data_IF_735626302418
#
_entry.id   IF_735626302418
#
_cell.length_a   1.000
_cell.length_b   1.000
_cell.length_c   1.000
_cell.angle_alpha   90.00
_cell.angle_beta   90.00
_cell.angle_gamma   90.00
#
_symmetry.space_group_name_H-M   'P 1'
#
loop_
_entity.id
_entity.type
_entity.pdbx_description
1 polymer ?
#
# COMPACT_ATOMS: atom_id res chain seq x y z
N UNK A 1 3.50 20.55 10.34
CA UNK A 1 3.21 21.43 11.62
C UNK A 1 2.38 21.23 12.71
N UNK A 2 2.58 20.51 13.83
CA UNK A 2 2.16 19.44 15.01
C UNK A 2 1.51 20.92 15.68
N UNK A 3 0.11 21.09 14.82
CA UNK A 3 -0.42 22.15 15.26
C UNK A 3 -2.14 21.45 16.07
N UNK A 4 -2.10 21.09 17.34
CA UNK A 4 -3.49 20.09 18.16
C UNK A 4 -2.14 19.75 19.20
N UNK A 5 -1.65 20.19 19.73
CA UNK A 5 -1.41 19.55 21.38
C UNK A 5 -1.96 20.48 22.17
N UNK A 6 -3.41 20.52 21.71
CA UNK A 6 -3.92 20.86 22.79
C UNK A 6 -4.71 19.67 24.07
N UNK A 7 -2.62 19.87 24.79
CA UNK A 7 -3.12 18.71 26.09
C UNK A 7 -4.06 19.79 27.36
N UNK A 8 -4.52 20.34 26.71
CA UNK A 8 -5.52 21.39 27.17
C UNK A 8 -6.91 20.99 28.19
N UNK A 9 -6.92 21.24 29.19
CA UNK A 9 -8.13 21.24 30.51
C UNK A 9 -9.11 21.50 29.48
N UNK A 10 -10.52 20.38 29.46
CA UNK A 10 -11.62 20.63 28.83
C UNK A 10 -12.47 22.09 29.18
N UNK A 11 -11.67 23.04 29.07
CA UNK A 11 -12.48 24.12 28.73
C UNK A 11 -13.57 24.34 27.87
N UNK A 12 -15.46 23.74 28.33
CA UNK A 12 -16.23 23.96 27.54
C UNK A 12 -16.13 25.63 26.74
N UNK A 13 -16.32 25.58 25.84
CA UNK A 13 -16.56 27.20 24.93
C UNK A 13 -17.62 27.58 25.52
N UNK A 14 -17.82 29.00 25.53
CA UNK A 14 -18.98 29.51 26.14
C UNK A 14 -20.19 29.33 25.21
N UNK A 15 -20.03 28.64 24.58
CA UNK A 15 -21.28 28.20 23.16
C UNK A 15 -21.41 26.40 23.48
N UNK A 16 -20.43 25.61 24.41
CA UNK A 16 -21.06 24.71 24.53
C UNK A 16 -20.05 23.47 23.76
N UNK A 17 -19.06 24.38 22.41
CA UNK A 17 -18.76 23.12 21.90
C UNK A 17 -17.72 22.50 22.82
N UNK A 18 -16.70 21.14 22.24
CA UNK A 18 -16.03 20.44 23.06
C UNK A 18 -14.50 20.51 21.52
N UNK A 19 -13.36 20.06 22.14
CA UNK A 19 -12.11 19.97 21.56
C UNK A 19 -12.22 19.60 19.75
N UNK A 20 -13.39 18.22 20.05
CA UNK A 20 -13.34 17.78 18.69
C UNK A 20 -13.61 18.61 17.53
N UNK A 21 -15.19 19.33 18.17
CA UNK A 21 -15.33 20.42 17.20
C UNK A 21 -14.73 21.61 16.97
N UNK A 22 -13.82 22.40 18.07
CA UNK A 22 -13.20 23.36 18.18
C UNK A 22 -11.92 23.00 16.69
N UNK A 23 -11.22 21.70 17.03
CA UNK A 23 -10.29 21.52 16.02
C UNK A 23 -10.73 21.38 14.99
N UNK A 24 -12.05 20.91 14.45
CA UNK A 24 -12.16 20.71 12.85
C UNK A 24 -12.38 22.29 12.10
N UNK A 25 -13.07 22.96 13.55
CA UNK A 25 -12.74 24.62 13.04
C UNK A 25 -11.63 25.16 12.87
N UNK A 26 -11.07 25.03 13.80
CA UNK A 26 -9.19 25.58 13.48
C UNK A 26 -8.68 25.03 12.29
N UNK A 27 -8.94 23.64 11.91
CA UNK A 27 -8.10 23.10 10.89
C UNK A 27 -8.87 23.70 9.33
N UNK A 28 -10.29 23.89 9.59
CA UNK A 28 -10.76 24.24 8.05
C UNK A 28 -10.37 25.77 7.91
N UNK A 29 -10.51 26.55 9.31
CA UNK A 29 -9.79 27.71 8.75
C UNK A 29 -8.39 27.77 8.24
N UNK A 30 -7.42 26.92 9.12
CA UNK A 30 -6.09 26.73 8.73
C UNK A 30 -5.90 26.51 7.43
N UNK A 31 -6.71 25.41 6.33
CA UNK A 31 -7.23 25.24 5.45
C UNK A 31 -7.55 26.35 4.34
N UNK A 32 -8.08 26.94 4.65
CA UNK A 32 -8.37 28.85 4.10
C UNK A 32 -7.57 29.43 3.67
N UNK A 33 -6.91 29.44 5.21
CA UNK A 33 -5.64 30.50 4.60
C UNK A 33 -4.43 30.09 4.36
N UNK A 34 -4.13 29.07 4.36
CA UNK A 34 -3.48 28.26 3.34
C UNK A 34 -3.51 28.24 2.08
N UNK A 35 -5.03 27.97 1.64
CA UNK A 35 -4.97 28.08 0.43
C UNK A 35 -5.33 29.50 -0.06
N UNK A 36 -5.97 30.48 0.30
CA UNK A 36 -5.30 31.71 0.56
C UNK A 36 -4.05 32.18 -0.34
N UNK A 37 -3.17 31.78 0.46
CA UNK A 37 -1.69 32.19 0.14
C UNK A 37 -0.93 31.22 -0.91
N UNK A 38 -1.63 29.79 -1.15
CA UNK A 38 -0.81 29.41 -1.67
C UNK A 38 -1.91 28.52 -2.66
N UNK A 39 -2.80 29.15 -3.97
CA UNK A 39 -3.57 29.08 -4.24
C UNK A 39 -3.28 27.56 -5.40
N UNK A 40 -4.28 26.62 -5.50
CA UNK A 40 -3.69 25.56 -6.24
C UNK A 40 -2.79 25.00 -5.63
N UNK A 41 -2.42 24.76 -4.66
CA UNK A 41 -1.36 23.75 -3.93
C UNK A 41 -2.26 23.02 -2.54
N UNK A 42 -1.84 21.71 -2.56
CA UNK A 42 -2.81 20.71 -1.56
C UNK A 42 -1.90 21.15 -0.06
N UNK A 43 -2.99 21.68 0.99
CA UNK A 43 -2.50 21.47 2.51
C UNK A 43 -1.93 20.04 2.94
N UNK A 44 -1.25 20.29 3.80
CA UNK A 44 -0.98 19.07 4.91
C UNK A 44 -1.28 19.35 6.33
N UNK A 45 -2.03 18.73 7.07
CA UNK A 45 -2.21 18.82 8.34
C UNK A 45 -2.60 17.66 8.68
N UNK A 46 -2.36 17.34 10.36
CA UNK A 46 -2.65 16.33 11.03
C UNK A 46 -2.92 16.54 12.57
N UNK A 47 -3.95 15.60 12.91
CA UNK A 47 -4.17 16.53 14.15
C UNK A 47 -4.74 15.02 14.88
N UNK A 48 -4.77 14.38 16.37
CA UNK A 48 -4.84 13.59 17.14
C UNK A 48 -6.69 13.71 17.62
N UNK A 49 -7.07 15.14 17.75
CA UNK A 49 -8.15 15.93 17.93
C UNK A 49 -9.68 15.13 16.52
N UNK A 50 -10.35 14.17 16.80
CA UNK A 50 -10.81 13.72 15.38
C UNK A 50 -12.42 13.63 16.04
N UNK A 51 -13.24 14.05 14.76
CA UNK A 51 -14.55 14.11 14.80
C UNK A 51 -14.88 13.85 13.21
N UNK A 52 -16.12 12.92 12.60
CA UNK A 52 -16.85 13.15 11.49
C UNK A 52 -16.56 14.80 11.07
N UNK A 53 -16.07 14.66 9.58
CA UNK A 53 -16.44 15.67 8.89
C UNK A 53 -14.58 16.36 8.88
N UNK A 54 -13.91 16.03 9.93
CA UNK A 54 -12.75 16.03 10.40
C UNK A 54 -11.48 15.69 8.73
N UNK A 55 -12.18 14.50 7.88
CA UNK A 55 -11.11 14.20 6.64
C UNK A 55 -10.87 15.34 5.57
N UNK A 56 -12.24 16.52 5.71
CA UNK A 56 -11.99 17.13 4.77
C UNK A 56 -10.52 18.15 4.92
N UNK A 57 -9.67 17.99 6.03
CA UNK A 57 -9.40 19.21 6.77
C UNK A 57 -8.47 18.53 6.83
N UNK A 58 -7.96 17.42 7.35
CA UNK A 58 -6.58 16.87 7.77
C UNK A 58 -6.37 15.44 8.12
N UNK A 59 -5.56 14.98 8.40
CA UNK A 59 -5.13 13.42 8.89
C UNK A 59 -5.23 13.41 9.77
N UNK A 60 -5.75 12.23 10.51
CA UNK A 60 -5.49 11.93 12.13
C UNK A 60 -4.34 11.18 12.42
N UNK A 61 -4.40 10.84 13.69
CA UNK A 61 -3.07 9.80 14.71
C UNK A 61 -3.72 9.56 15.57
N UNK A 62 -3.58 8.96 16.47
CA UNK A 62 -3.70 8.14 17.28
C UNK A 62 -3.85 8.37 18.57
N UNK A 63 -2.37 10.04 18.91
CA UNK A 63 -2.28 10.44 19.99
C UNK A 63 -0.63 9.39 20.50
N UNK A 64 -0.41 10.13 21.49
CA UNK A 64 0.91 9.75 22.17
C UNK A 64 0.66 8.36 22.43
N UNK A 65 1.23 7.22 22.43
CA UNK A 65 1.70 5.94 22.65
C UNK A 65 2.87 5.13 23.35
N UNK A 66 3.01 4.31 24.14
CA UNK A 66 4.31 4.09 24.94
C UNK A 66 4.88 3.16 24.24
N UNK A 67 5.96 2.69 24.55
CA UNK A 67 7.43 2.36 23.50
C UNK A 67 7.57 1.05 24.41
N UNK A 68 6.84 1.34 25.63
CA UNK A 68 7.92 0.15 27.17
C UNK A 68 7.68 -1.69 26.56
N UNK A 69 8.78 -2.42 27.33
CA UNK A 69 8.39 -3.40 26.59
C UNK A 69 7.46 -4.49 27.07
N UNK A 70 6.43 -4.18 27.98
CA UNK A 70 5.75 -5.38 28.35
C UNK A 70 4.48 -5.20 27.51
N UNK A 71 3.49 -6.41 28.00
CA UNK A 71 2.34 -5.86 27.30
C UNK A 71 1.49 -4.79 27.00
N UNK A 72 1.62 -3.74 28.11
CA UNK A 72 0.90 -2.29 28.42
C UNK A 72 1.08 -1.60 27.82
N UNK A 73 2.31 -1.57 27.41
CA UNK A 73 2.79 0.12 26.74
C UNK A 73 3.74 -0.28 25.69
N UNK A 74 4.49 -1.35 25.33
CA UNK A 74 4.98 -0.70 23.77
C UNK A 74 4.14 -2.21 22.64
N UNK A 75 4.60 -3.44 23.64
CA UNK A 75 3.72 -4.49 22.31
C UNK A 75 1.74 -4.37 22.57
N UNK A 76 1.40 -3.71 23.89
CA UNK A 76 -0.17 -4.03 23.54
C UNK A 76 -0.62 -2.67 22.91
N UNK A 77 0.61 -1.46 23.14
CA UNK A 77 0.19 -0.63 22.43
C UNK A 77 -0.03 -0.43 21.03
N UNK A 78 1.11 -1.41 20.48
CA UNK A 78 1.29 -1.61 18.85
C UNK A 78 0.04 -2.75 18.12
N UNK A 79 -0.39 -3.64 19.38
CA UNK A 79 -1.12 -4.62 18.76
C UNK A 79 -2.51 -3.48 19.05
N UNK A 80 -2.53 -3.09 19.78
CA UNK A 80 -3.75 -1.63 19.52
C UNK A 80 -3.85 -0.98 19.00
N UNK A 81 -3.16 -0.34 17.98
CA UNK A 81 -3.14 0.04 17.11
C UNK A 81 -3.90 -0.23 15.98
N UNK A 82 -3.91 -1.51 15.84
CA UNK A 82 -4.68 -2.10 14.30
C UNK A 82 -6.35 -1.82 15.02
N UNK A 83 -6.99 -2.08 15.47
CA UNK A 83 -8.00 -1.89 15.67
C UNK A 83 -8.40 -0.67 15.99
N UNK A 84 -7.88 0.51 16.32
CA UNK A 84 -8.02 1.72 16.55
C UNK A 84 -8.07 2.06 15.37
N UNK A 85 -6.88 1.94 14.12
CA UNK A 85 -6.87 2.75 13.00
C UNK A 85 -8.23 1.92 11.92
N UNK A 86 -8.45 0.74 12.37
CA UNK A 86 -9.46 0.04 11.42
C UNK A 86 -10.78 0.94 11.82
N UNK A 87 -10.90 1.13 13.17
CA UNK A 87 -12.69 1.83 13.68
C UNK A 87 -12.26 3.20 12.91
N UNK A 88 -11.08 3.91 13.06
CA UNK A 88 -10.83 5.55 12.57
C UNK A 88 -11.19 5.30 11.03
N UNK A 89 -10.92 4.33 9.99
CA UNK A 89 -11.33 4.02 9.12
C UNK A 89 -12.91 4.48 8.37
N UNK A 90 -13.47 2.95 9.77
CA UNK A 90 -14.93 2.68 9.58
C UNK A 90 -15.98 3.96 10.06
N UNK A 91 -15.16 5.17 10.61
CA UNK A 91 -15.50 6.44 11.22
C UNK A 91 -15.16 7.62 10.14
N UNK A 92 -14.91 7.00 8.48
CA UNK A 92 -14.52 7.89 7.85
C UNK A 92 -13.64 9.09 7.75
N UNK A 93 -12.60 8.42 8.88
CA UNK A 93 -11.08 8.98 9.14
C UNK A 93 -10.18 7.93 8.47
N UNK A 94 -10.03 7.95 6.84
CA UNK A 94 -9.46 6.43 6.56
C UNK A 94 -8.16 7.26 6.41
N UNK A 95 -7.26 7.84 6.35
CA UNK A 95 -6.08 8.67 6.62
C UNK A 95 -5.61 9.16 7.99
N UNK A 96 -5.76 7.75 8.88
CA UNK A 96 -5.21 8.06 10.23
C UNK A 96 -3.67 7.19 10.56
N UNK A 97 -2.59 7.91 11.31
CA UNK A 97 -1.40 6.68 11.49
C UNK A 97 -1.33 6.92 12.91
N UNK A 98 -0.40 6.12 13.82
CA UNK A 98 0.00 5.53 14.97
C UNK A 98 1.10 6.32 15.03
N UNK A 99 2.21 6.63 16.31
CA UNK A 99 3.23 7.01 16.24
C UNK A 99 4.14 5.52 16.08
N UNK A 100 4.61 5.43 15.15
CA UNK A 100 5.07 4.20 14.63
C UNK A 100 6.76 4.15 16.04
N UNK A 101 6.79 3.29 16.32
CA UNK A 101 7.57 2.83 17.52
C UNK A 101 7.42 3.39 18.93
N UNK A 102 6.05 4.14 19.22
CA UNK A 102 5.97 4.77 20.40
C UNK A 102 6.38 6.14 20.54
N UNK A 103 5.40 6.88 21.00
CA UNK A 103 5.60 7.78 21.34
C UNK A 103 6.64 8.73 22.88
N UNK A 104 5.54 7.72 23.70
CA UNK A 104 6.45 8.16 25.17
C UNK A 104 7.45 7.01 25.77
N UNK A 105 7.93 7.33 26.26
CA UNK A 105 9.02 6.58 27.25
C UNK A 105 10.35 6.62 27.06
N UNK A 106 11.25 6.30 27.93
CA UNK A 106 12.72 6.54 27.66
C UNK A 106 13.10 4.74 27.14
N UNK A 107 14.34 5.08 26.14
CA UNK A 107 15.09 3.82 25.93
C UNK A 107 15.94 3.81 25.79
N UNK A 108 16.23 3.00 26.91
CA UNK A 108 17.07 3.04 27.79
C UNK A 108 18.56 1.73 27.39
N UNK A 109 17.88 0.54 26.70
CA UNK A 109 18.77 -0.20 25.75
C UNK A 109 17.96 -0.49 24.10
N UNK A 110 18.65 0.38 23.33
CA UNK A 110 17.73 0.10 21.78
C UNK A 110 18.45 -1.75 21.78
N UNK A 111 19.11 -2.29 21.67
CA UNK A 111 19.33 -3.50 21.27
C UNK A 111 17.72 -4.39 21.86
N UNK A 112 17.53 -4.05 23.09
CA UNK A 112 16.75 -5.29 23.65
C UNK A 112 15.30 -4.77 22.96
N UNK A 113 15.13 -3.02 22.99
CA UNK A 113 14.12 -2.81 22.13
C UNK A 113 13.55 -3.39 20.80
N UNK A 114 14.47 -4.06 19.71
CA UNK A 114 15.24 -3.90 18.46
C UNK A 114 13.75 -4.78 17.68
N UNK A 115 13.19 -5.97 18.57
CA UNK A 115 12.35 -6.77 18.15
C UNK A 115 10.72 -5.87 17.65
N UNK A 116 10.30 -5.32 18.80
CA UNK A 116 9.62 -4.41 19.08
C UNK A 116 9.23 -3.53 17.68
N UNK A 117 10.58 -2.70 17.88
CA UNK A 117 10.83 -1.49 16.79
C UNK A 117 10.90 -2.27 15.21
N UNK A 118 11.40 -3.35 14.83
CA UNK A 118 11.47 -3.89 13.66
C UNK A 118 9.90 -4.21 13.46
N UNK A 119 9.16 -4.84 14.58
CA UNK A 119 7.75 -5.11 14.06
C UNK A 119 6.60 -4.42 14.44
N UNK A 120 6.83 -3.07 14.83
CA UNK A 120 6.47 -1.82 15.00
C UNK A 120 6.14 -1.29 13.13
N UNK A 121 7.59 -1.13 12.98
CA UNK A 121 7.79 -0.25 11.24
C UNK A 121 7.14 -1.57 10.06
N UNK A 122 7.55 -2.83 10.15
CA UNK A 122 6.77 -3.52 9.72
C UNK A 122 5.07 -3.56 9.48
N UNK A 123 4.65 -3.27 10.61
CA UNK A 123 3.22 -2.64 11.01
C UNK A 123 3.17 -1.47 9.84
N UNK A 124 3.53 -0.66 10.55
CA UNK A 124 3.53 1.17 10.04
C UNK A 124 3.36 0.89 8.85
N UNK A 125 4.24 0.15 8.12
CA UNK A 125 4.06 0.55 6.35
C UNK A 125 3.29 0.13 5.76
N UNK A 126 2.24 -0.63 6.32
CA UNK A 126 0.54 -0.56 6.32
C UNK A 126 -0.19 0.39 6.47
N UNK A 127 -0.20 1.22 7.52
CA UNK A 127 -0.47 2.27 7.96
C UNK A 127 -0.55 3.24 6.37
N UNK A 128 -1.73 4.05 6.30
CA UNK A 128 -2.55 4.65 5.33
C UNK A 128 -1.49 6.21 5.22
N UNK A 129 -1.16 6.98 6.52
CA UNK A 129 0.13 7.56 6.66
C UNK A 129 1.14 7.14 7.68
N UNK A 130 2.41 7.44 7.49
CA UNK A 130 3.74 6.37 8.37
C UNK A 130 4.51 7.36 8.74
N UNK A 131 4.26 7.76 9.88
CA UNK A 131 5.30 8.38 10.79
C UNK A 131 5.90 7.80 12.22
N UNK A 132 7.43 7.88 11.86
CA UNK A 132 8.34 7.50 13.12
C UNK A 132 8.20 8.70 14.10
N UNK A 133 8.00 8.53 14.83
CA UNK A 133 7.95 9.91 16.25
C UNK A 133 7.96 9.45 17.66
N UNK A 134 8.76 10.08 18.34
CA UNK A 134 9.08 9.70 19.85
C UNK A 134 9.11 11.15 20.63
N UNK A 135 9.01 10.78 21.60
CA UNK A 135 8.87 12.96 22.77
C UNK A 135 10.25 13.37 22.88
N UNK A 136 10.69 14.56 23.35
CA UNK A 136 11.97 14.88 23.54
C UNK A 136 12.90 14.77 22.62
N UNK A 137 14.06 14.12 23.58
CA UNK A 137 15.40 13.94 22.91
C UNK A 137 16.45 12.48 22.54
N UNK A 138 15.01 11.69 22.81
CA UNK A 138 15.24 9.93 22.47
C UNK A 138 15.24 10.33 20.81
N UNK A 139 16.11 9.26 20.65
CA UNK A 139 16.71 9.10 19.06
C UNK A 139 16.02 7.81 18.75
N UNK A 140 15.43 7.63 17.66
CA UNK A 140 14.58 6.51 16.95
C UNK A 140 15.05 6.50 15.76
N UNK A 141 16.04 6.40 15.50
CA UNK A 141 16.39 6.05 14.00
C UNK A 141 16.95 4.73 13.58
N UNK A 142 16.95 4.10 13.16
CA UNK A 142 16.65 2.98 12.63
C UNK A 142 18.31 2.02 13.15
N UNK A 143 19.59 2.66 12.71
CA UNK A 143 20.71 1.98 13.54
C UNK A 143 20.87 2.52 14.63
N UNK A 144 20.07 2.58 15.85
CA UNK A 144 20.12 2.92 17.41
C UNK A 144 20.21 1.39 17.32
N UNK A 145 18.87 0.33 16.54
CA UNK A 145 18.45 -0.74 17.41
C UNK A 145 19.18 -1.77 16.85
N UNK A 146 20.27 -1.31 16.32
CA UNK A 146 21.45 -2.44 15.44
C UNK A 146 21.45 -2.95 13.91
N UNK A 147 22.18 -3.54 13.63
CA UNK A 147 22.25 -4.22 11.42
C UNK A 147 20.71 -4.53 11.39
N UNK A 148 20.25 -5.56 12.04
CA UNK A 148 18.98 -6.39 11.63
C UNK A 148 17.59 -5.83 11.86
N UNK A 149 17.78 -4.83 12.34
CA UNK A 149 16.43 -3.70 13.25
C UNK A 149 16.57 -2.89 12.08
N UNK A 150 17.77 -2.19 11.34
CA UNK A 150 17.94 -1.53 10.35
C UNK A 150 17.81 -2.11 9.13
N UNK A 151 18.58 -3.49 8.68
CA UNK A 151 17.92 -3.69 7.88
C UNK A 151 16.60 -4.24 7.58
N UNK A 152 15.97 -4.46 8.47
CA UNK A 152 14.24 -4.91 8.29
C UNK A 152 13.67 -3.62 7.81
N UNK A 153 13.60 -2.51 8.80
CA UNK A 153 13.25 -1.65 8.54
C UNK A 153 13.53 -1.04 7.37
N UNK A 154 14.10 -0.58 6.74
CA UNK A 154 14.56 -0.35 5.23
C UNK A 154 13.56 -1.19 4.49
N UNK A 155 13.61 -2.32 4.68
CA UNK A 155 12.89 -3.65 4.17
C UNK A 155 11.43 -2.89 3.87
N UNK A 156 10.90 -2.63 4.62
CA UNK A 156 9.62 -2.09 5.11
C UNK A 156 9.62 -1.68 4.81
N UNK A 157 10.29 -0.12 4.87
CA UNK A 157 9.91 1.19 4.30
C UNK A 157 9.86 1.27 2.84
N UNK A 158 10.98 0.39 2.39
CA UNK A 158 11.10 0.61 0.82
C UNK A 158 9.90 -0.33 0.32
N UNK A 159 9.22 -1.16 0.87
CA UNK A 159 8.11 -2.10 0.60
C UNK A 159 6.77 -1.24 -0.02
N UNK A 160 6.75 -0.05 1.23
CA UNK A 160 5.69 1.21 1.30
C UNK A 160 6.35 2.05 0.16
N UNK A 161 7.41 2.46 -0.12
CA UNK A 161 7.78 3.46 -1.43
C UNK A 161 6.94 2.69 -2.38
N UNK A 162 7.28 1.08 -2.90
CA UNK A 162 7.33 0.51 -4.07
C UNK A 162 5.75 0.33 -4.24
N UNK A 163 5.41 0.44 -3.13
CA UNK A 163 3.26 0.40 -3.17
C UNK A 163 2.70 1.25 -3.56
N UNK A 164 3.49 2.89 -3.15
CA UNK A 164 2.85 4.03 -3.12
C UNK A 164 2.32 4.09 -4.50
N UNK A 165 1.96 3.70 -5.60
CA UNK A 165 0.81 3.72 -6.62
C UNK A 165 0.06 3.02 -6.64
N UNK A 166 0.03 1.46 -6.18
CA UNK A 166 -1.09 1.27 -5.11
C UNK A 166 -1.87 1.88 -3.96
N UNK A 167 -1.30 2.58 -2.96
CA UNK A 167 -1.20 3.58 -2.15
C UNK A 167 -2.44 4.66 -2.16
N UNK A 168 -1.83 5.21 -3.57
CA UNK A 168 -2.32 6.51 -3.98
C UNK A 168 -3.32 6.52 -4.94
N UNK A 169 -3.61 4.93 -5.63
CA UNK A 169 -4.97 4.69 -6.02
C UNK A 169 -6.15 4.38 -5.42
N UNK A 170 -6.12 3.89 -3.87
CA UNK A 170 -6.72 3.17 -2.64
C UNK A 170 -6.78 4.51 -2.20
N UNK A 171 -6.16 5.97 -1.51
CA UNK A 171 -6.54 6.90 -1.53
C UNK A 171 -7.40 7.84 -2.34
N UNK A 172 -7.30 8.13 -3.58
CA UNK A 172 -8.34 8.51 -4.52
C UNK A 172 -9.84 7.75 -4.30
N UNK A 173 -9.67 6.22 -4.37
CA UNK A 173 -10.95 5.27 -3.85
C UNK A 173 -11.37 6.02 -2.47
N UNK A 174 -10.89 6.17 -1.70
CA UNK A 174 -11.58 6.39 -0.70
C UNK A 174 -11.40 8.27 -0.36
N UNK A 175 -11.19 8.91 -1.45
CA UNK A 175 -12.00 10.00 -1.71
C UNK A 175 -13.50 10.51 -2.61
N UNK A 176 -13.36 9.19 -3.20
CA UNK A 176 -14.81 9.05 -4.03
C UNK A 176 -15.63 8.49 -3.54
N UNK A 177 -15.75 7.35 -2.38
CA UNK A 177 -16.37 6.35 -1.98
C UNK A 177 -16.59 6.40 -0.34
N UNK A 178 -15.40 6.65 0.56
CA UNK A 178 -15.15 6.48 1.60
C UNK A 178 -14.79 5.41 2.31
N UNK A 179 -14.50 4.33 1.06
CA UNK A 179 -14.03 3.55 1.82
C UNK A 179 -12.53 3.40 2.01
N UNK A 180 -12.30 3.17 3.44
CA UNK A 180 -10.58 3.10 3.42
C UNK A 180 -9.52 2.44 3.03
N UNK A 181 -8.18 2.71 2.72
CA UNK A 181 -7.14 1.59 2.34
C UNK A 181 -6.81 0.86 3.61
N UNK A 182 -6.87 0.94 4.56
CA UNK A 182 -6.79 0.06 5.59
C UNK A 182 -8.34 -0.60 5.90
N UNK A 183 -8.63 -1.61 5.96
CA UNK A 183 -9.97 -2.05 6.06
C UNK A 183 -9.90 -3.62 6.93
N UNK A 184 -11.11 -3.21 7.79
CA UNK A 184 -11.85 -4.76 8.66
C UNK A 184 -11.60 -5.77 7.55
N UNK A 185 -11.06 -6.74 7.78
CA UNK A 185 -11.93 -7.62 7.24
C UNK A 185 -13.18 -7.72 6.57
N UNK A 186 -14.00 -8.17 7.42
CA UNK A 186 -15.43 -7.98 7.21
C UNK A 186 -16.06 -7.04 5.92
N UNK A 187 -15.28 -5.74 6.03
CA UNK A 187 -15.72 -4.79 5.06
C UNK A 187 -15.81 -5.69 3.83
N UNK A 188 -14.82 -6.06 3.40
CA UNK A 188 -14.24 -6.86 2.29
C UNK A 188 -15.18 -8.59 2.44
N UNK A 189 -15.55 -9.04 3.24
CA UNK A 189 -16.11 -10.25 3.24
C UNK A 189 -17.43 -10.14 4.35
N UNK A 190 -18.54 -9.42 4.28
CA UNK A 190 -19.59 -9.23 5.04
C UNK A 190 -20.10 -10.69 5.39
N UNK A 191 -20.27 -11.34 4.54
CA UNK A 191 -21.43 -12.89 4.71
C UNK A 191 -20.21 -13.63 5.19
N UNK A 192 -18.98 -13.79 5.81
CA UNK A 192 -17.71 -14.49 6.34
C UNK A 192 -17.93 -14.39 7.95
N UNK A 193 -18.61 -14.95 9.06
CA UNK A 193 -18.42 -14.68 10.27
C UNK A 193 -17.09 -14.67 10.84
N UNK A 194 -15.94 -15.06 10.60
CA UNK A 194 -14.85 -15.17 11.26
C UNK A 194 -14.36 -14.18 11.06
N UNK A 195 -14.23 -13.27 9.89
CA UNK A 195 -13.79 -12.04 10.00
C UNK A 195 -14.11 -11.13 10.35
N UNK A 196 -15.19 -11.15 11.67
CA UNK A 196 -15.44 -10.18 12.81
C UNK A 196 -14.66 -10.37 13.86
N UNK A 197 -13.65 -11.60 13.53
CA UNK A 197 -12.95 -11.89 15.10
C UNK A 197 -11.77 -11.90 14.68
N UNK A 198 -11.26 -11.22 13.37
CA UNK A 198 -9.86 -10.84 12.98
C UNK A 198 -9.33 -9.47 13.44
N UNK A 199 -9.03 -9.24 15.10
CA UNK A 199 -8.55 -7.96 15.01
C UNK A 199 -7.14 -7.55 15.35
N UNK A 200 -6.22 -8.38 14.23
CA UNK A 200 -4.81 -8.50 14.52
C UNK A 200 -4.45 -8.45 13.14
N UNK A 201 -5.74 -8.90 11.92
CA UNK A 201 -4.96 -8.64 10.46
C UNK A 201 -6.00 -7.52 9.65
N UNK A 202 -6.07 -7.17 8.66
CA UNK A 202 -6.45 -6.45 7.64
C UNK A 202 -6.46 -6.76 6.14
N UNK A 203 -7.05 -6.09 5.81
CA UNK A 203 -7.12 -5.75 4.11
C UNK A 203 -6.73 -4.67 3.90
N UNK A 204 -5.47 -4.66 3.10
CA UNK A 204 -4.76 -3.72 2.55
C UNK A 204 -5.49 -2.64 0.91
N UNK A 205 -6.11 -2.24 0.55
CA UNK A 205 -6.98 -2.07 -0.46
C UNK A 205 -8.08 -3.43 -0.63
N UNK A 206 -8.56 -4.04 -1.90
CA UNK A 206 -8.75 -5.18 -1.67
C UNK A 206 -8.27 -6.80 -2.57
N UNK A 207 -6.46 -6.45 -2.45
CA UNK A 207 -5.83 -7.14 -2.86
C UNK A 207 -5.25 -8.10 -2.07
N UNK A 208 -4.42 -7.10 -0.80
CA UNK A 208 -3.75 -7.25 0.04
C UNK A 208 -3.99 -7.44 1.47
N UNK A 209 -3.91 -9.17 1.93
CA UNK A 209 -4.18 -9.05 2.81
C UNK A 209 -2.87 -9.26 4.08
N UNK A 210 -2.83 -8.31 5.29
CA UNK A 210 -1.88 -8.31 6.19
C UNK A 210 -2.03 -8.74 7.53
N UNK A 211 -1.14 -9.60 8.04
CA UNK A 211 -1.19 -10.09 9.38
C UNK A 211 0.10 -9.71 9.95
N UNK A 212 0.27 -8.43 10.50
CA UNK A 212 1.23 -8.10 11.43
C UNK A 212 1.65 -9.21 12.81
N UNK A 213 2.33 -9.08 12.97
CA UNK A 213 2.80 -10.24 14.61
C UNK A 213 3.28 -8.72 15.41
N UNK A 214 2.19 -8.99 16.22
CA UNK A 214 1.83 -7.96 17.65
C UNK A 214 2.28 -9.09 18.76
N UNK A 215 3.08 -9.91 18.77
CA UNK A 215 3.57 -10.55 19.71
C UNK A 215 4.99 -11.00 20.37
N UNK A 216 5.66 -10.65 21.46
CA UNK A 216 6.70 -10.63 21.78
C UNK A 216 7.54 -12.07 21.33
N UNK A 217 8.40 -12.63 20.48
CA UNK A 217 8.87 -13.65 20.64
C UNK A 217 8.70 -14.91 19.37
N UNK A 218 7.67 -13.84 19.34
CA UNK A 218 6.85 -14.72 18.25
C UNK A 218 7.55 -14.55 16.80
N UNK A 219 7.29 -15.95 16.00
CA UNK A 219 7.86 -16.53 15.27
C UNK A 219 7.42 -17.19 13.85
N UNK A 220 5.75 -17.07 14.22
CA UNK A 220 4.67 -18.10 13.46
C UNK A 220 3.77 -16.78 13.82
N UNK A 221 2.72 -16.79 12.75
CA UNK A 221 1.55 -16.27 13.07
C UNK A 221 0.19 -17.01 12.82
N UNK A 222 -0.97 -16.78 13.46
CA UNK A 222 -2.21 -17.58 12.71
C UNK A 222 -3.15 -16.36 12.33
N UNK A 223 -3.42 -17.08 11.01
CA UNK A 223 -4.11 -15.90 9.58
C UNK A 223 -5.03 -16.60 9.69
N UNK A 224 -6.55 -15.65 9.25
CA UNK A 224 -7.16 -16.51 8.65
C UNK A 224 -7.55 -15.60 7.63
N UNK A 225 -8.02 -16.75 6.07
CA UNK A 225 -7.74 -16.78 4.51
C UNK A 225 -8.96 -17.03 4.60
N UNK A 226 -10.10 -16.06 4.06
CA UNK A 226 -11.40 -15.47 3.53
C UNK A 226 -11.84 -16.18 2.77
N UNK A 227 -12.39 -16.48 1.95
CA UNK A 227 -13.01 -17.43 0.47
C UNK A 227 -12.33 -16.93 -0.44
N UNK A 228 -11.38 -17.66 -1.20
CA UNK A 228 -11.12 -17.27 -2.33
C UNK A 228 -9.31 -18.26 -2.59
N UNK A 229 -8.82 -17.88 -3.32
CA UNK A 229 -7.07 -18.49 -3.37
C UNK A 229 -6.38 -17.34 -2.82
N UNK A 230 -5.53 -17.50 -2.20
CA UNK A 230 -4.76 -16.72 -1.74
C UNK A 230 -3.29 -17.28 -1.69
N UNK A 231 -2.35 -16.04 -2.21
CA UNK A 231 -1.16 -16.27 -2.60
C UNK A 231 0.15 -16.02 -1.53
N UNK A 232 1.12 -16.10 -1.04
CA UNK A 232 1.67 -15.74 -0.10
C UNK A 232 2.79 -14.60 -0.91
N UNK A 233 2.53 -13.62 -0.67
CA UNK A 233 3.04 -12.40 -1.10
C UNK A 233 5.01 -12.24 -0.87
N UNK A 234 5.07 -13.03 0.34
CA UNK A 234 6.73 -13.14 0.15
C UNK A 234 7.57 -14.11 -0.82
N UNK A 235 7.14 -15.30 -0.87
CA UNK A 235 7.60 -15.96 -1.77
C UNK A 235 6.71 -15.36 -3.42
N UNK A 236 5.60 -15.43 -3.49
CA UNK A 236 4.87 -15.07 -4.54
C UNK A 236 4.76 -16.55 -5.41
N UNK A 237 4.24 -17.78 -4.74
CA UNK A 237 3.90 -19.05 -5.35
C UNK A 237 3.38 -19.96 -4.60
N UNK A 238 3.32 -19.68 -3.70
CA UNK A 238 2.82 -20.81 -2.79
C UNK A 238 1.38 -20.25 -2.63
N UNK A 239 0.18 -20.99 -2.83
CA UNK A 239 -1.02 -20.62 -3.32
C UNK A 239 -1.42 -21.46 -1.66
N UNK A 240 -2.76 -20.95 -1.13
CA UNK A 240 -3.34 -21.51 -0.24
C UNK A 240 -5.19 -21.20 -0.32
N UNK A 241 -5.73 -22.74 -0.41
CA UNK A 241 -7.26 -22.20 -0.60
C UNK A 241 -7.61 -21.43 0.50
N UNK A 242 -8.85 -20.34 0.26
CA UNK A 242 -9.39 -19.61 1.67
C UNK A 242 -10.00 -20.97 2.18
N UNK A 243 -11.32 -19.85 3.06
CA UNK A 243 -12.17 -20.45 4.79
C UNK A 243 -11.27 -21.35 5.66
N UNK A 244 -10.58 -20.73 5.97
CA UNK A 244 -9.42 -21.51 6.94
C UNK A 244 -8.52 -20.69 7.51
N UNK A 245 -8.43 -21.11 9.28
CA UNK A 245 -7.47 -20.55 10.00
C UNK A 245 -5.80 -21.50 9.33
N UNK A 246 -4.78 -20.83 9.54
CA UNK A 246 -3.78 -21.10 8.96
C UNK A 246 -2.28 -20.61 9.81
N UNK A 247 -1.33 -21.50 10.09
CA UNK A 247 -0.28 -21.32 11.22
C UNK A 247 0.88 -20.70 10.01
N UNK A 248 1.28 -19.30 9.83
CA UNK A 248 2.43 -19.43 9.24
C UNK A 248 3.47 -19.06 9.14
N UNK A 249 4.88 -19.20 9.30
CA UNK A 249 5.83 -18.37 9.71
C UNK A 249 6.50 -17.29 9.55
N UNK A 250 6.52 -16.06 10.44
CA UNK A 250 7.07 -15.12 10.93
C UNK A 250 8.16 -15.04 11.54
N UNK A 251 9.70 -15.13 11.07
CA UNK A 251 10.61 -14.54 11.34
C UNK A 251 10.92 -13.67 11.27
N UNK A 252 11.71 -12.94 12.18
CA UNK A 252 11.59 -11.43 12.49
C UNK A 252 12.12 -10.29 11.21
N UNK A 253 12.34 -10.99 10.16
CA UNK A 253 12.67 -10.35 8.33
C UNK A 253 11.63 -10.69 8.00
N UNK A 254 10.64 -10.82 7.92
CA UNK A 254 9.37 -11.17 6.83
C UNK A 254 7.89 -10.73 8.01
N UNK A 255 7.10 -9.94 7.27
CA UNK A 255 5.62 -9.47 7.52
C UNK A 255 4.82 -10.51 6.64
N UNK A 256 4.07 -11.34 7.45
CA UNK A 256 3.15 -11.96 6.84
C UNK A 256 2.14 -11.27 6.07
N UNK A 257 2.06 -11.69 4.17
CA UNK A 257 1.26 -11.19 3.68
C UNK A 257 0.63 -11.93 2.43
N UNK A 258 -0.56 -11.62 1.91
CA UNK A 258 -1.40 -12.56 1.26
C UNK A 258 -1.70 -11.69 0.42
N UNK A 259 -1.52 -12.04 -1.18
CA UNK A 259 -2.41 -11.52 -2.27
C UNK A 259 -3.30 -12.67 -2.90
N UNK A 260 -4.69 -12.17 -2.52
CA UNK A 260 -5.60 -12.77 -3.72
C UNK A 260 -5.81 -12.81 -5.01
N UNK A 261 -5.91 -14.34 -4.97
CA UNK A 261 -5.42 -14.79 -6.89
C UNK A 261 -6.66 -13.56 -7.48
N UNK A 262 -6.06 -13.35 -9.09
CA UNK A 262 -6.32 -12.35 -9.79
C UNK A 262 -6.07 -11.11 -9.62
N UNK A 263 -5.26 -11.02 -8.78
CA UNK A 263 -4.77 -9.15 -8.55
C UNK A 263 -3.72 -8.73 -9.17
N UNK A 264 -3.98 -7.48 -9.10
CA UNK A 264 -2.89 -6.27 -9.94
C UNK A 264 -2.50 -5.40 -9.19
N UNK A 265 -1.35 -5.31 -8.65
CA UNK A 265 -0.61 -4.17 -8.34
C UNK A 265 0.74 -3.58 -8.16
N UNK A 266 0.32 -2.52 -8.68
CA UNK A 266 0.73 -1.52 -9.29
C UNK A 266 2.02 -1.33 -8.28
N UNK A 267 3.36 -0.69 -8.75
CA UNK A 267 4.37 -0.67 -7.97
C UNK A 267 5.16 0.57 -8.57
N UNK A 268 6.03 1.40 -8.08
CA UNK A 268 7.40 2.26 -8.42
C UNK A 268 8.54 1.60 -7.88
N UNK A 269 9.76 2.30 -8.67
CA UNK A 269 11.19 1.99 -8.16
C UNK A 269 11.36 2.61 -6.35
N UNK A 270 11.95 1.95 -6.24
CA UNK A 270 12.74 2.85 -4.70
C UNK A 270 12.99 3.63 -4.86
N UNK A 271 13.15 5.09 -3.66
CA UNK A 271 13.56 5.71 -4.10
C UNK A 271 13.79 6.73 -2.71
N UNK A 272 14.84 7.58 -2.08
CA UNK A 272 15.19 8.00 -1.06
C UNK A 272 14.16 9.06 -0.35
N UNK A 273 13.42 9.90 -1.71
CA UNK A 273 12.16 10.12 -0.88
C UNK A 273 11.38 10.98 -2.66
N UNK A 274 10.34 11.11 -2.32
CA UNK A 274 9.38 10.76 -3.48
C UNK A 274 9.53 11.74 -4.75
N UNK A 275 10.43 13.06 -4.42
CA UNK A 275 10.92 13.29 -5.56
C UNK A 275 12.37 13.40 -6.16
N UNK A 276 12.82 11.80 -6.07
CA UNK A 276 14.25 11.99 -6.13
C UNK A 276 14.43 12.19 -7.63
N UNK A 277 13.52 11.48 -8.27
CA UNK A 277 12.78 10.66 -9.22
C UNK A 277 11.84 10.87 -10.29
N UNK A 278 11.60 10.69 -11.16
CA UNK A 278 10.25 10.19 -11.81
C UNK A 278 9.93 8.83 -11.48
N UNK A 279 8.43 8.36 -11.39
CA UNK A 279 7.69 7.30 -10.82
C UNK A 279 8.17 6.40 -11.91
N UNK A 280 9.21 6.16 -12.71
CA UNK A 280 9.53 5.43 -13.82
C UNK A 280 10.62 4.07 -14.06
N UNK A 281 10.28 2.98 -14.62
CA UNK A 281 8.50 2.48 -15.09
C UNK A 281 7.92 2.16 -13.62
N UNK A 282 6.53 2.20 -14.02
CA UNK A 282 5.47 1.45 -13.32
C UNK A 282 5.22 0.08 -13.54
N UNK A 283 5.80 -0.84 -12.50
CA UNK A 283 5.43 -1.99 -12.39
C UNK A 283 4.87 -2.73 -11.77
N UNK A 284 3.66 -3.65 -12.78
CA UNK A 284 2.57 -4.02 -12.38
C UNK A 284 2.58 -5.61 -12.22
N UNK A 285 2.49 -5.95 -10.87
CA UNK A 285 2.65 -7.46 -10.14
C UNK A 285 1.18 -8.19 -10.74
N UNK A 286 1.05 -9.41 -11.23
CA UNK A 286 0.13 -9.61 -12.07
C UNK A 286 -0.20 -11.51 -11.52
N UNK A 287 -0.81 -11.78 -10.91
CA UNK A 287 -1.29 -13.17 -9.94
C UNK A 287 -2.73 -13.07 -10.61
N UNK A 288 -2.45 -13.64 -12.27
CA UNK A 288 -3.19 -14.42 -12.97
C UNK A 288 -4.90 -15.87 -11.81
N UNK A 289 -6.38 -14.79 -12.32
CA UNK A 289 -7.46 -15.38 -11.93
C UNK A 289 -7.29 -16.98 -12.39
N UNK A 290 -8.33 -18.08 -11.77
CA UNK A 290 -8.86 -18.90 -12.40
C UNK A 290 -9.25 -19.10 -13.80
N UNK A 291 -8.88 -19.64 -14.57
CA UNK A 291 -9.18 -19.78 -16.04
C UNK A 291 -10.42 -19.11 -16.39
N UNK A 292 -11.06 -18.70 -17.57
CA UNK A 292 -12.48 -17.95 -17.58
C UNK A 292 -12.36 -16.59 -16.80
N UNK A 293 -11.55 -16.60 -15.79
CA UNK A 293 -12.42 -15.18 -14.93
C UNK A 293 -11.23 -13.99 -15.46
N UNK A 294 -11.67 -12.73 -15.26
CA UNK A 294 -11.18 -11.39 -16.02
C UNK A 294 -11.32 -10.51 -14.42
N UNK A 295 -9.94 -9.69 -14.44
CA UNK A 295 -9.83 -8.84 -13.43
C UNK A 295 -9.37 -7.71 -13.97
N UNK A 296 -9.62 -6.62 -13.28
CA UNK A 296 -9.06 -4.81 -13.66
C UNK A 296 -8.78 -4.34 -12.35
N UNK A 297 -7.65 -3.60 -12.87
CA UNK A 297 -7.48 -2.92 -11.52
C UNK A 297 -7.06 -1.30 -12.91
N UNK A 298 -7.21 -0.60 -11.91
CA UNK A 298 -7.40 1.39 -12.67
C UNK A 298 -6.69 2.42 -12.58
N UNK A 299 -5.10 2.38 -12.05
CA UNK A 299 -4.17 2.88 -11.95
C UNK A 299 -4.65 4.59 -11.71
N UNK A 300 -4.31 4.54 -10.97
CA UNK A 300 -4.57 6.45 -10.76
C UNK A 300 -3.64 7.33 -10.65
N UNK A 301 -3.58 8.40 -11.49
CA UNK A 301 -2.27 9.65 -11.31
C UNK A 301 -2.86 11.09 -11.69
N UNK A 302 -2.12 11.74 -10.85
CA UNK A 302 -2.01 13.03 -11.16
C UNK A 302 -0.62 13.90 -10.46
N UNK A 303 -1.04 15.02 -10.56
CA UNK A 303 0.16 15.92 -10.02
C UNK A 303 0.80 16.01 -8.92
N UNK A 304 0.16 15.28 -7.76
CA UNK A 304 0.58 14.60 -6.55
C UNK A 304 0.34 15.83 -5.55
N UNK A 305 0.67 17.33 -5.76
CA UNK A 305 0.84 18.46 -4.96
C UNK A 305 -0.24 19.53 -5.22
N UNK A 306 -0.91 19.23 -6.44
CA UNK A 306 -1.79 20.89 -6.66
C UNK A 306 -3.13 20.46 -6.82
N UNK A 307 -4.19 21.00 -6.83
CA UNK A 307 -5.72 21.45 -7.17
C UNK A 307 -5.86 20.59 -8.24
N UNK A 308 -5.45 20.65 -9.29
CA UNK A 308 -5.80 20.06 -10.45
C UNK A 308 -6.94 19.12 -10.41
N UNK A 309 -6.59 18.19 -9.74
CA UNK A 309 -7.34 16.66 -9.96
C UNK A 309 -8.95 17.42 -9.71
N UNK A 310 -9.32 17.98 -8.88
CA UNK A 310 -10.84 18.82 -8.83
C UNK A 310 -11.37 19.61 -9.81
N UNK A 311 -10.27 19.95 -10.85
CA UNK A 311 -10.81 20.14 -12.18
C UNK A 311 -10.59 19.01 -13.27
N UNK A 312 -10.38 17.72 -13.32
CA UNK A 312 -10.15 16.66 -13.75
C UNK A 312 -8.79 16.43 -14.45
N UNK A 313 -7.88 17.07 -13.84
CA UNK A 313 -6.53 17.09 -14.28
C UNK A 313 -5.85 15.64 -13.17
N UNK A 314 -6.55 14.88 -13.93
CA UNK A 314 -5.71 13.33 -13.45
C UNK A 314 -6.08 12.38 -14.34
N UNK A 315 -5.43 11.30 -14.45
CA UNK A 315 -5.55 10.22 -15.20
C UNK A 315 -6.20 8.67 -14.44
N UNK A 316 -6.56 7.96 -15.37
CA UNK A 316 -6.72 6.10 -15.10
C UNK A 316 -6.73 5.40 -16.10
N UNK A 317 -5.26 4.66 -15.76
CA UNK A 317 -4.89 3.75 -16.79
C UNK A 317 -5.50 2.23 -16.37
N UNK A 318 -6.84 1.57 -17.25
CA UNK A 318 -6.90 0.37 -16.47
C UNK A 318 -6.48 -0.83 -17.25
N UNK A 319 -5.87 -1.66 -16.29
CA UNK A 319 -4.76 -2.81 -16.67
C UNK A 319 -5.89 -4.00 -16.42
N UNK A 320 -6.50 -4.72 -17.31
CA UNK A 320 -6.53 -5.97 -17.21
C UNK A 320 -6.19 -6.91 -17.42
N UNK A 321 -6.34 -8.14 -16.60
CA UNK A 321 -6.17 -9.64 -17.16
C UNK A 321 -6.84 -10.69 -17.21
N UNK A 322 -7.19 -11.29 -18.49
CA UNK A 322 -7.89 -12.56 -18.54
C UNK A 322 -7.34 -13.48 -18.61
N UNK A 323 -7.71 -14.68 -17.80
CA UNK A 323 -6.66 -15.74 -17.61
C UNK A 323 -8.39 -16.60 -19.19
N UNK A 324 -7.24 -17.82 -19.54
CA UNK A 324 -8.10 -18.52 -20.57
C UNK A 324 -7.57 -19.86 -20.30
N UNK A 325 -7.94 -21.21 -21.09
CA UNK A 325 -6.75 -22.13 -21.12
C UNK A 325 -5.76 -22.24 -21.52
N UNK A 326 -5.90 -20.96 -22.71
CA UNK A 326 -4.99 -21.03 -23.88
C UNK A 326 -3.94 -20.00 -23.18
N UNK A 327 -3.64 -19.39 -22.10
CA UNK A 327 -2.89 -18.35 -21.51
C UNK A 327 -3.56 -17.18 -21.03
N UNK A 328 -2.75 -16.36 -21.09
CA UNK A 328 -3.21 -14.87 -20.63
C UNK A 328 -3.42 -13.63 -20.98
N UNK A 329 -4.37 -12.87 -21.35
CA UNK A 329 -4.61 -11.13 -22.27
C UNK A 329 -4.43 -10.46 -21.11
N UNK A 330 -3.42 -9.82 -21.38
CA UNK A 330 -3.46 -7.99 -20.68
C UNK A 330 -3.76 -7.30 -21.31
N UNK A 331 -4.68 -6.23 -20.97
CA UNK A 331 -5.09 -5.10 -21.59
C UNK A 331 -4.30 -4.24 -21.13
N UNK A 332 -3.87 -3.19 -21.89
CA UNK A 332 -3.74 -1.68 -21.20
C UNK A 332 -4.99 -1.08 -22.02
N UNK A 333 -5.69 -0.57 -21.03
CA UNK A 333 -7.15 -0.25 -21.60
C UNK A 333 -6.95 1.41 -21.59
N UNK A 334 -7.90 2.01 -22.80
CA UNK A 334 -8.03 3.89 -22.82
C UNK A 334 -8.21 4.26 -21.68
N UNK A 335 -7.66 5.21 -21.40
CA UNK A 335 -6.68 5.99 -20.62
C UNK A 335 -8.12 6.82 -20.56
N UNK A 336 -8.43 7.56 -19.32
CA UNK A 336 -9.44 8.71 -19.18
C UNK A 336 -8.65 9.61 -18.15
N UNK A 337 -9.47 10.65 -18.33
CA UNK A 337 -9.17 12.05 -17.86
C UNK A 337 -7.65 12.38 -18.44
N UNK A 338 -8.10 13.22 -19.53
CA UNK A 338 -7.38 14.01 -20.65
C UNK A 338 -6.69 15.15 -20.29
N UNK A 339 -6.90 15.61 -19.20
CA UNK A 339 -6.06 17.23 -18.34
C UNK A 339 -5.22 16.69 -17.92
N UNK A 340 -4.64 15.69 -17.51
CA UNK A 340 -3.29 15.51 -17.10
C UNK A 340 -2.16 14.86 -17.98
N UNK A 341 -0.87 15.23 -18.17
CA UNK A 341 0.20 14.70 -18.49
C UNK A 341 0.99 14.14 -18.14
N UNK A 342 1.75 12.92 -17.80
CA UNK A 342 2.36 12.86 -17.53
C UNK A 342 3.58 13.64 -17.73
N UNK A 343 4.79 13.54 -16.71
CA UNK A 343 5.81 14.77 -16.77
C UNK A 343 7.14 14.21 -17.80
N UNK A 344 7.00 12.99 -18.22
CA UNK A 344 7.70 12.69 -19.38
C UNK A 344 7.77 11.52 -20.20
N UNK A 345 8.30 10.31 -20.70
CA UNK A 345 8.30 9.48 -21.32
C UNK A 345 8.62 8.48 -20.47
N UNK A 346 7.88 7.25 -20.23
CA UNK A 346 8.10 6.18 -19.25
C UNK A 346 8.06 4.81 -20.58
N UNK A 347 8.24 3.81 -19.60
CA UNK A 347 7.50 2.16 -19.90
C UNK A 347 6.87 1.95 -18.70
N UNK A 348 5.89 1.39 -19.23
CA UNK A 348 4.84 -0.07 -18.35
C UNK A 348 5.56 -1.53 -18.26
N UNK A 349 6.06 -1.90 -16.88
CA UNK A 349 6.43 -3.43 -16.73
C UNK A 349 5.31 -3.98 -16.06
N UNK A 350 5.03 -5.38 -16.78
CA UNK A 350 4.58 -6.32 -16.21
C UNK A 350 4.85 -7.29 -15.77
N UNK A 351 4.95 -7.90 -14.46
CA UNK A 351 5.71 -9.05 -13.67
C UNK A 351 4.54 -10.20 -13.45
N UNK A 352 4.15 -11.31 -14.75
CA UNK A 352 3.26 -12.12 -14.08
C UNK A 352 3.62 -13.58 -13.84
N UNK A 353 2.95 -13.45 -12.63
CA UNK A 353 3.41 -14.64 -11.84
C UNK A 353 2.55 -16.16 -12.41
N UNK A 354 3.16 -16.81 -12.67
CA UNK A 354 2.39 -18.45 -13.46
C UNK A 354 3.72 -19.72 -13.37
N UNK A 355 2.83 -20.87 -12.95
CA UNK A 355 3.65 -21.95 -12.98
C UNK A 355 4.04 -21.74 -14.91
N UNK A 356 2.83 -21.82 -15.21
CA UNK A 356 3.03 -22.51 -16.97
C UNK A 356 3.54 -21.11 -17.55
N UNK A 357 4.60 -21.47 -18.17
CA UNK A 357 5.40 -20.25 -19.00
C UNK A 357 5.04 -20.09 -20.38
N UNK A 358 4.50 -18.94 -20.72
CA UNK A 358 4.12 -18.41 -22.46
C UNK A 358 5.36 -19.29 -23.15
N UNK A 359 5.25 -19.41 -24.40
CA UNK A 359 5.93 -19.87 -25.18
C UNK A 359 6.05 -18.64 -26.23
N UNK A 360 5.12 -18.29 -26.48
CA UNK A 360 4.86 -16.82 -27.29
C UNK A 360 3.82 -15.66 -27.20
N UNK A 361 4.68 -14.57 -27.07
CA UNK A 361 4.03 -13.34 -26.80
C UNK A 361 3.43 -12.44 -28.31
N UNK A 362 2.42 -12.03 -28.17
CA UNK A 362 1.73 -11.09 -29.39
C UNK A 362 1.19 -9.54 -28.69
N UNK A 363 1.60 -8.71 -29.71
CA UNK A 363 1.26 -7.00 -29.24
C UNK A 363 0.38 -6.53 -30.28
N UNK A 364 -1.35 -6.32 -29.92
CA UNK A 364 -2.09 -5.82 -30.89
C UNK A 364 -2.07 -7.28 -32.43
N UNK A 365 -1.97 -8.88 -32.20
CA UNK A 365 -1.76 -9.45 -33.14
C UNK A 365 -0.44 -9.89 -33.33
N UNK A 366 0.76 -9.49 -33.24
CA UNK A 366 1.88 -8.75 -33.93
C UNK A 366 2.93 -9.54 -32.77
N UNK A 367 3.67 -10.43 -33.33
CA UNK A 367 4.69 -11.30 -32.68
C UNK A 367 5.57 -10.59 -31.76
N UNK A 368 5.89 -10.74 -30.56
CA UNK A 368 6.88 -9.82 -29.80
C UNK A 368 8.06 -10.76 -29.26
N UNK A 369 9.34 -9.47 -29.58
CA UNK A 369 10.54 -10.13 -29.92
C UNK A 369 10.84 -10.81 -27.99
N UNK A 370 11.12 -12.26 -27.72
CA UNK A 370 11.60 -12.56 -26.51
C UNK A 370 13.00 -12.22 -26.47
N UNK A 371 13.48 -12.17 -25.52
CA UNK A 371 14.83 -11.46 -24.63
C UNK A 371 15.08 -12.23 -23.34
N UNK A 372 15.86 -11.96 -22.85
CA UNK A 372 16.16 -12.77 -21.82
C UNK A 372 16.29 -11.14 -20.24
N UNK A 373 16.04 -11.47 -19.31
CA UNK A 373 15.79 -10.50 -17.60
C UNK A 373 17.26 -9.75 -18.25
N UNK A 374 18.15 -9.15 -18.42
CA UNK A 374 19.18 -8.98 -18.12
C UNK A 374 18.97 -7.37 -19.08
N UNK A 375 18.68 -7.36 -20.65
CA UNK A 375 18.31 -6.79 -21.85
C UNK A 375 16.50 -6.36 -21.80
N UNK A 376 16.06 -6.98 -20.66
CA UNK A 376 14.95 -6.53 -20.69
C UNK A 376 14.71 -5.44 -19.15
N UNK A 377 15.77 -4.99 -17.98
CA UNK A 377 16.25 -4.49 -17.04
C UNK A 377 16.79 -3.14 -17.74
N UNK A 378 17.75 -3.47 -18.66
CA UNK A 378 18.94 -2.74 -19.28
C UNK A 378 17.54 -1.33 -20.04
N UNK A 379 18.59 0.03 -19.58
CA UNK A 379 17.92 1.27 -20.01
C UNK A 379 16.32 1.32 -20.07
N UNK A 380 16.17 0.34 -18.76
CA UNK A 380 14.41 0.31 -18.35
C UNK A 380 13.54 2.05 -17.95
N UNK A 381 14.81 2.74 -17.62
CA UNK A 381 14.36 4.00 -17.63
C UNK A 381 14.48 5.03 -18.27
N UNK A 382 15.75 4.74 -19.03
CA UNK A 382 15.82 5.64 -20.32
C UNK A 382 15.68 5.45 -21.89
N UNK A 383 14.93 4.21 -22.21
CA UNK A 383 14.70 3.84 -23.58
C UNK A 383 13.43 3.39 -23.50
N UNK A 384 12.75 4.30 -24.21
CA UNK A 384 10.83 3.75 -24.39
C UNK A 384 10.20 3.64 -25.48
N UNK A 385 11.41 2.88 -26.24
CA UNK A 385 10.90 2.14 -27.66
C UNK A 385 10.68 0.89 -28.16
N UNK A 386 11.16 0.26 -27.03
CA UNK A 386 11.58 -1.22 -26.65
C UNK A 386 10.30 -2.01 -26.41
N UNK A 387 9.60 -2.78 -27.33
CA UNK A 387 8.52 -3.75 -26.32
C UNK A 387 9.56 -5.11 -26.78
N UNK A 388 9.31 -5.50 -25.36
CA UNK A 388 9.95 -7.08 -25.45
C UNK A 388 9.30 -7.77 -23.96
N UNK A 389 9.70 -9.42 -23.93
CA UNK A 389 8.95 -10.10 -23.11
C UNK A 389 10.18 -11.06 -23.02
N UNK A 390 10.42 -11.98 -21.51
CA UNK A 390 10.69 -12.57 -20.91
C UNK A 390 10.51 -13.72 -20.01
N UNK A 391 10.31 -15.17 -20.77
CA UNK A 391 9.75 -16.27 -19.56
C UNK A 391 10.76 -16.26 -18.79
N UNK A 392 10.95 -16.22 -17.18
CA UNK A 392 11.88 -15.76 -15.98
C UNK A 392 11.67 -17.63 -15.40
N UNK A 393 11.86 -18.94 -15.97
CA UNK A 393 11.42 -19.69 -15.37
C UNK A 393 12.54 -20.19 -13.84
N UNK A 394 13.52 -19.57 -13.55
CA UNK A 394 13.53 -19.25 -12.37
C UNK A 394 13.02 -18.75 -11.10
N UNK A 395 12.42 -17.58 -11.49
CA UNK A 395 11.52 -16.78 -10.49
C UNK A 395 10.10 -17.16 -10.77
N UNK A 396 9.78 -18.17 -11.57
CA UNK A 396 8.67 -18.35 -11.93
C UNK A 396 7.50 -17.44 -12.94
N UNK A 397 8.16 -16.31 -13.31
CA UNK A 397 7.45 -15.02 -13.78
C UNK A 397 7.49 -14.73 -15.04
N UNK A 398 6.75 -14.07 -15.74
CA UNK A 398 6.97 -13.42 -17.11
C UNK A 398 6.74 -11.98 -17.19
N UNK A 399 8.13 -11.49 -18.02
CA UNK A 399 8.16 -10.62 -17.81
C UNK A 399 7.93 -9.50 -19.42
N UNK A 400 6.97 -8.60 -18.99
CA UNK A 400 6.70 -7.64 -20.88
C UNK A 400 7.41 -6.31 -20.40
N UNK A 401 8.27 -5.58 -21.28
CA UNK A 401 8.70 -4.22 -20.79
C UNK A 401 7.46 -3.76 -22.54
N UNK A 402 6.47 -2.73 -22.11
CA UNK A 402 5.94 -1.63 -23.03
C UNK A 402 5.93 -0.28 -22.59
N UNK A 403 6.58 0.25 -23.74
CA UNK A 403 6.55 1.69 -23.97
C UNK A 403 5.11 2.03 -23.47
N UNK A 404 4.96 3.39 -22.22
CA UNK A 404 3.89 3.74 -22.49
C UNK A 404 3.39 4.74 -23.40
N UNK A 405 2.76 4.79 -24.60
CA UNK A 405 2.35 5.80 -25.51
C UNK A 405 0.75 6.37 -25.30
N UNK A 406 0.19 6.14 -24.20
CA UNK A 406 -1.43 6.37 -23.84
C UNK A 406 -2.22 5.77 -24.82
N UNK A 407 -1.89 4.62 -25.84
CA UNK A 407 -2.92 4.09 -26.58
C UNK A 407 -3.28 2.56 -25.77
N UNK A 408 -4.57 2.25 -26.53
CA UNK A 408 -4.88 0.90 -25.84
C UNK A 408 -4.03 0.00 -26.20
N UNK A 409 -3.77 -1.25 -25.49
CA UNK A 409 -2.87 -2.40 -26.44
C UNK A 409 -3.36 -3.15 -25.48
N UNK A 410 -3.28 -4.77 -26.60
CA UNK A 410 -3.91 -5.76 -25.98
C UNK A 410 -2.56 -7.14 -26.16
N UNK A 411 -2.05 -7.50 -25.00
CA UNK A 411 -1.05 -8.69 -24.93
C UNK A 411 -1.23 -10.01 -24.93
N UNK A 412 -1.21 -10.44 -25.93
CA UNK A 412 -1.41 -12.00 -25.34
C UNK A 412 -0.07 -13.33 -24.93
N UNK A 413 -0.30 -14.02 -24.65
CA UNK A 413 0.74 -14.75 -23.79
C UNK A 413 -0.09 -16.34 -23.85
N UNK A 414 0.80 -16.83 -24.98
CA UNK A 414 0.15 -18.08 -25.55
C UNK A 414 1.01 -18.97 -24.96
N UNK A 415 0.09 -19.94 -23.89
CA UNK A 415 0.78 -20.88 -23.46
C UNK A 415 1.05 -22.61 -24.42
N UNK A 416 2.23 -23.46 -24.71
CA UNK A 416 1.55 -24.30 -24.86
C UNK A 416 0.24 -25.20 -24.57
N UNK A 417 -0.27 -25.71 -25.99
CA UNK A 417 -1.15 -26.84 -26.00
C UNK A 417 -0.44 -27.99 -25.65
N UNK A 418 -0.72 -28.63 -24.41
CA UNK A 418 -0.85 -30.00 -24.31
C UNK A 418 -1.61 -30.45 -24.85
N UNK A 419 -1.03 -31.24 -25.91
CA UNK A 419 -2.15 -31.88 -26.31
C UNK A 419 -2.32 -33.50 -25.38
N UNK A 420 -3.33 -33.59 -24.57
CA UNK A 420 -3.71 -34.64 -23.41
C UNK A 420 -4.08 -36.08 -24.67
#
# INVERSE_FOLDING_TARGET
LDYGKDDGEWLPNEKGGNENYDAINLFRHMKEQFEKRNPNRRVFQMTRAAFAGLQRYTFGWTGDCGNGDDVTQGWGQMANQIPVLLSAGLGIIPFTTCDITGYCGDIEDYPAMAELYTRWIQMGAFNPLSRIHHEGNVAVEPWLFGEEAEKNAKAAIELKYRLLPYIYTYAREAHETGLPLMRPMFLEYPADMETFSTDAQFMFGSELLVAPVVKKGARNKNVYLPEGTWIDYNNKHTAYSGEQWMTVDAPLNTIPMFVKQGSIIPQMPVMNYTDEKPVYPVTFEIFPAAAGSETTFSLYEDAGTDLGYLRGEFMRTPITCQTTDKGYTLKVGTRTGEKYSLPGQRNLMFCIYTEQMPKTALLDGQKIKKTNVGKLEENRETEFTITAWCPDKKLGTCLLRLPDDGKEHIIEFILSLIHI
#
